data_IF_616472913372
#
_entry.id   IF_616472913372
#
_cell.length_a   1.000
_cell.length_b   1.000
_cell.length_c   1.000
_cell.angle_alpha   90.00
_cell.angle_beta   90.00
_cell.angle_gamma   90.00
#
_symmetry.space_group_name_H-M   'P 1'
#
loop_
_entity.id
_entity.type
_entity.pdbx_description
1 polymer ?
#
# COMPACT_ATOMS: atom_id res chain seq x y z
N UNK A 1 13.08 8.80 -9.79
CA UNK A 1 13.23 9.19 -11.55
C UNK A 1 12.73 9.42 -12.08
N UNK A 2 13.11 10.76 -13.41
CA UNK A 2 12.66 11.13 -14.41
C UNK A 2 13.04 10.73 -15.93
N UNK A 3 12.44 10.44 -16.65
CA UNK A 3 12.67 9.84 -17.92
C UNK A 3 11.27 10.37 -18.96
N UNK A 4 12.18 10.34 -19.75
CA UNK A 4 11.19 10.95 -21.48
C UNK A 4 10.30 9.72 -21.74
N UNK A 5 9.25 10.12 -22.74
CA UNK A 5 8.42 8.98 -23.31
C UNK A 5 9.21 7.76 -24.32
N UNK A 6 10.56 7.76 -24.32
CA UNK A 6 11.30 7.11 -24.86
C UNK A 6 12.46 6.04 -23.93
N UNK A 7 11.80 6.71 -22.78
CA UNK A 7 12.55 5.68 -21.64
C UNK A 7 14.35 6.50 -21.53
N UNK A 8 14.55 7.34 -22.01
CA UNK A 8 15.88 8.24 -21.32
C UNK A 8 15.69 8.90 -20.11
N UNK A 9 16.36 8.55 -19.46
CA UNK A 9 16.81 9.11 -18.01
C UNK A 9 17.19 10.60 -18.21
N UNK A 10 16.43 10.99 -17.20
CA UNK A 10 16.83 12.72 -17.18
C UNK A 10 17.41 12.86 -16.47
N UNK A 11 16.65 12.37 -14.83
CA UNK A 11 17.14 13.00 -13.78
C UNK A 11 16.42 11.58 -12.67
N UNK A 12 17.77 11.65 -11.44
CA UNK A 12 17.50 11.16 -10.35
C UNK A 12 17.21 11.60 -9.35
N UNK A 13 16.33 11.38 -8.50
CA UNK A 13 16.47 12.13 -7.06
C UNK A 13 16.26 11.11 -5.82
N UNK A 14 17.18 11.70 -4.68
CA UNK A 14 17.14 10.79 -3.83
C UNK A 14 16.26 11.18 -2.82
N UNK A 15 15.49 9.74 -2.63
CA UNK A 15 14.43 10.13 -1.35
C UNK A 15 14.71 10.57 0.48
N UNK A 16 14.42 11.87 0.08
CA UNK A 16 14.79 12.60 1.69
C UNK A 16 14.00 13.12 2.34
N UNK A 17 14.15 12.35 3.87
CA UNK A 17 12.72 12.77 4.91
C UNK A 17 14.01 13.19 6.15
N UNK A 18 12.86 14.53 6.69
CA UNK A 18 13.76 15.07 7.46
C UNK A 18 14.99 15.93 6.83
N UNK A 19 15.32 15.87 5.58
CA UNK A 19 16.43 16.27 5.05
C UNK A 19 17.43 15.49 4.79
N UNK A 20 17.54 14.47 5.23
CA UNK A 20 18.42 13.48 5.02
C UNK A 20 17.88 12.14 3.60
N UNK A 21 18.88 11.77 3.10
CA UNK A 21 18.62 10.43 2.43
C UNK A 21 18.03 9.33 2.77
N UNK A 22 17.04 8.73 2.28
CA UNK A 22 16.48 7.13 2.81
C UNK A 22 16.18 6.49 2.05
N UNK A 23 17.50 5.74 2.38
CA UNK A 23 17.97 4.18 0.98
C UNK A 23 17.33 3.05 1.65
N UNK A 24 17.33 1.90 1.23
CA UNK A 24 17.31 0.37 1.42
C UNK A 24 18.64 0.10 1.31
N UNK A 25 18.91 -1.40 1.39
CA UNK A 25 19.99 -2.44 1.34
C UNK A 25 20.61 -2.45 -0.01
N UNK A 26 19.18 -2.53 -0.99
CA UNK A 26 19.18 -2.62 -2.43
C UNK A 26 19.66 -1.12 -3.08
N UNK A 27 19.60 0.19 -2.46
CA UNK A 27 19.93 1.06 -3.03
C UNK A 27 21.59 1.13 -3.76
N UNK A 28 21.81 1.52 -5.26
CA UNK A 28 22.91 1.41 -5.65
C UNK A 28 24.32 2.21 -4.87
N UNK A 29 23.94 2.79 -4.06
CA UNK A 29 25.14 4.18 -3.62
C UNK A 29 25.24 3.22 -1.51
N UNK A 30 24.52 2.24 -1.35
CA UNK A 30 24.84 1.34 -0.47
C UNK A 30 26.15 0.78 -0.87
N UNK A 31 27.07 0.53 0.15
CA UNK A 31 28.01 -0.10 0.04
C UNK A 31 27.84 -1.63 0.90
N UNK A 32 28.22 -2.48 0.25
CA UNK A 32 27.79 -3.84 1.12
C UNK A 32 29.23 -4.31 1.73
N UNK A 33 29.85 -4.66 3.04
CA UNK A 33 30.81 -4.77 3.55
C UNK A 33 31.35 -5.91 2.96
N UNK A 34 32.69 -6.11 2.79
CA UNK A 34 33.25 -7.14 2.26
C UNK A 34 33.38 -8.40 3.01
N UNK A 35 33.04 -8.15 4.35
CA UNK A 35 32.95 -9.71 5.17
C UNK A 35 30.97 -9.97 5.67
N UNK A 36 30.87 -11.21 5.63
CA UNK A 36 29.38 -11.33 6.26
C UNK A 36 29.30 -10.78 7.77
N UNK A 37 28.16 -10.44 8.13
CA UNK A 37 27.90 -9.68 9.44
C UNK A 37 28.12 -8.59 9.40
N UNK A 38 29.15 -8.09 8.48
CA UNK A 38 28.95 -6.50 8.53
C UNK A 38 27.86 -5.54 8.61
N UNK A 39 27.90 -4.35 8.94
CA UNK A 39 26.65 -3.55 8.89
C UNK A 39 26.68 -2.74 7.74
N UNK A 40 25.31 -2.76 7.63
CA UNK A 40 24.85 -1.77 6.07
C UNK A 40 23.99 -0.21 6.61
N UNK A 41 24.45 0.52 6.19
CA UNK A 41 23.92 1.75 6.58
C UNK A 41 22.62 2.03 5.89
N UNK A 42 21.48 1.70 6.06
CA UNK A 42 20.23 1.57 5.33
C UNK A 42 18.85 2.00 6.47
N UNK A 43 18.53 3.03 5.97
CA UNK A 43 17.04 3.51 6.64
C UNK A 43 15.91 3.03 6.81
N UNK A 44 15.69 2.41 5.69
CA UNK A 44 13.98 1.46 5.38
C UNK A 44 14.23 -0.49 5.10
N UNK A 45 13.91 -1.21 5.56
CA UNK A 45 14.37 -2.52 4.92
C UNK A 45 14.39 -2.44 3.15
N UNK A 46 14.39 -3.87 3.02
CA UNK A 46 14.78 -4.43 1.62
C UNK A 46 13.16 -4.42 1.39
N UNK A 47 13.00 -4.25 -0.45
CA UNK A 47 11.94 -4.47 -0.17
C UNK A 47 10.73 -3.68 0.00
N UNK A 48 10.78 -2.36 0.54
CA UNK A 48 10.30 -1.31 1.56
C UNK A 48 9.72 -0.09 1.24
N UNK A 49 10.71 0.01 -0.09
CA UNK A 49 10.66 1.60 -0.86
C UNK A 49 9.32 2.37 -0.64
N UNK A 50 9.04 2.70 -2.11
CA UNK A 50 7.55 3.48 -2.53
C UNK A 50 7.04 2.29 -3.16
N UNK A 51 5.84 2.01 -2.42
CA UNK A 51 4.55 1.46 -3.30
C UNK A 51 3.38 2.10 -3.50
N UNK A 52 2.95 3.34 -3.02
CA UNK A 52 2.49 4.39 -3.52
C UNK A 52 2.49 5.57 -4.36
N UNK A 53 2.04 5.91 -5.02
CA UNK A 53 2.19 7.30 -5.76
C UNK A 53 1.53 8.17 -6.17
N UNK A 54 0.53 8.97 -5.51
CA UNK A 54 -0.92 9.85 -6.22
C UNK A 54 -0.03 11.12 -6.31
N UNK A 55 -0.82 11.57 -7.70
CA UNK A 55 -0.62 12.97 -7.89
C UNK A 55 -1.61 13.91 -7.47
N UNK A 56 -1.50 15.23 -6.96
CA UNK A 56 -2.62 16.54 -7.36
C UNK A 56 -3.26 16.54 -8.60
N UNK A 57 -4.71 16.39 -9.02
CA UNK A 57 -5.32 16.68 -9.86
C UNK A 57 -4.63 17.82 -11.17
N UNK A 58 -3.86 19.14 -10.35
CA UNK A 58 -3.42 20.21 -11.53
C UNK A 58 -2.27 19.50 -12.21
N UNK A 59 -1.48 18.33 -11.29
CA UNK A 59 -0.18 17.48 -11.76
C UNK A 59 1.25 18.17 -11.27
N UNK A 60 0.99 19.08 -10.40
CA UNK A 60 1.87 19.91 -9.75
C UNK A 60 2.33 19.66 -8.36
N UNK A 61 1.56 18.19 -7.70
CA UNK A 61 2.76 17.89 -6.68
C UNK A 61 2.21 16.16 -7.42
N UNK A 62 3.65 15.27 -6.60
CA UNK A 62 3.16 14.35 -6.07
C UNK A 62 3.45 14.03 -4.71
N UNK A 63 2.60 12.90 -4.25
CA UNK A 63 2.63 12.45 -2.96
C UNK A 63 2.97 10.41 -3.27
N UNK A 64 4.17 10.80 -2.45
CA UNK A 64 4.97 9.19 -2.54
C UNK A 64 4.74 8.61 -1.25
N UNK A 65 4.18 7.62 -0.87
CA UNK A 65 4.19 6.73 0.14
C UNK A 65 4.80 5.73 0.33
N UNK A 66 5.50 5.15 1.38
CA UNK A 66 6.69 4.50 1.66
C UNK A 66 6.09 3.06 1.96
N UNK A 67 6.40 1.81 1.74
CA UNK A 67 5.90 0.86 1.93
C UNK A 67 6.21 0.62 3.73
N UNK A 68 7.43 0.98 3.69
CA UNK A 68 8.08 0.87 5.23
C UNK A 68 7.95 1.47 6.27
N UNK A 69 8.45 1.86 7.44
CA UNK A 69 8.61 2.69 8.70
C UNK A 69 10.15 2.71 7.98
N UNK A 70 10.73 4.28 8.01
CA UNK A 70 11.84 4.51 8.31
C UNK A 70 12.40 4.21 9.48
N UNK A 71 13.63 3.73 9.99
CA UNK A 71 14.81 3.45 10.87
C UNK A 71 14.53 4.83 11.83
N UNK A 72 14.78 4.62 12.85
CA UNK A 72 15.28 6.22 13.98
C UNK A 72 16.21 5.50 14.41
N UNK A 73 17.56 6.30 14.01
CA UNK A 73 19.06 5.33 14.81
C UNK A 73 18.90 5.74 16.39
N UNK A 74 18.45 7.09 16.72
CA UNK A 74 18.38 7.54 18.38
C UNK A 74 17.19 6.38 19.60
N UNK A 75 15.96 6.37 18.50
CA UNK A 75 15.07 5.08 19.15
C UNK A 75 15.63 3.80 18.88
N UNK A 76 16.35 3.68 18.21
CA UNK A 76 17.10 1.97 17.61
C UNK A 76 15.33 1.49 17.52
N UNK A 77 14.45 1.88 16.91
CA UNK A 77 13.79 1.25 16.30
C UNK A 77 13.10 1.50 15.29
N UNK A 78 12.24 1.18 14.06
CA UNK A 78 11.63 1.59 13.07
C UNK A 78 10.41 2.69 13.65
N UNK A 79 9.80 4.11 12.53
CA UNK A 79 8.82 4.92 13.21
C UNK A 79 7.31 4.65 13.39
N UNK A 80 7.44 4.93 14.32
CA UNK A 80 6.13 4.50 14.97
C UNK A 80 5.35 5.55 16.25
N UNK A 81 4.06 6.06 16.01
CA UNK A 81 2.75 6.70 16.21
C UNK A 81 2.23 5.79 17.68
N UNK A 82 2.00 6.24 18.56
CA UNK A 82 1.66 5.44 19.88
C UNK A 82 1.35 3.67 19.75
N UNK A 83 2.53 3.13 19.52
CA UNK A 83 3.21 1.70 19.00
C UNK A 83 2.91 1.08 17.76
N UNK A 84 2.38 1.86 16.64
CA UNK A 84 1.75 1.12 15.40
C UNK A 84 2.94 1.60 14.74
N UNK A 85 3.31 0.93 13.39
CA UNK A 85 4.26 1.55 12.23
C UNK A 85 3.35 2.55 11.43
N UNK A 86 4.52 3.39 11.01
CA UNK A 86 3.75 4.56 10.58
C UNK A 86 4.65 4.63 9.39
N UNK A 87 3.97 5.03 8.55
CA UNK A 87 4.67 5.05 6.97
C UNK A 87 4.31 6.30 6.09
N UNK A 88 5.77 6.92 5.99
CA UNK A 88 5.90 8.16 5.88
C UNK A 88 5.16 8.64 4.04
N UNK A 89 4.47 9.63 3.64
CA UNK A 89 4.07 10.38 2.39
C UNK A 89 4.52 11.36 2.34
N UNK A 90 5.69 11.39 1.02
CA UNK A 90 6.00 12.84 1.29
C UNK A 90 5.85 13.35 -0.14
N UNK A 91 5.86 14.73 -0.19
CA UNK A 91 5.41 15.81 -1.18
C UNK A 91 6.67 16.12 -1.93
N UNK A 92 6.91 16.10 -2.92
CA UNK A 92 7.64 16.60 -4.13
C UNK A 92 7.02 17.57 -5.22
N UNK A 93 7.41 18.72 -5.59
CA UNK A 93 7.04 19.69 -6.53
C UNK A 93 7.70 19.68 -8.12
N UNK A 94 6.54 19.48 -8.82
CA UNK A 94 6.97 18.77 -9.78
C UNK A 94 7.70 20.08 -11.29
N UNK A 95 7.10 21.31 -10.59
CA UNK A 95 8.19 22.29 -11.15
C UNK A 95 9.13 22.53 -10.64
N UNK A 96 9.87 22.45 -9.54
CA UNK A 96 10.71 23.03 -8.78
C UNK A 96 11.87 22.02 -9.13
N UNK A 97 11.06 20.32 -9.13
CA UNK A 97 11.79 19.13 -8.94
C UNK A 97 12.38 18.81 -8.14
N UNK A 98 11.83 19.02 -6.73
CA UNK A 98 12.30 18.72 -5.47
C UNK A 98 11.07 18.22 -4.45
N UNK A 99 11.88 17.48 -3.40
CA UNK A 99 11.21 17.45 -2.32
C UNK A 99 10.93 18.57 -1.50
N UNK A 100 9.28 18.65 -0.76
CA UNK A 100 9.14 20.17 -0.36
C UNK A 100 10.00 19.96 0.98
N UNK A 101 9.65 18.92 1.93
CA UNK A 101 9.96 18.55 3.21
C UNK A 101 8.45 18.00 3.81
N UNK A 102 7.11 18.55 3.01
CA UNK A 102 5.87 18.45 3.86
C UNK A 102 6.10 16.90 3.80
N UNK A 103 5.41 16.61 4.46
CA UNK A 103 4.99 15.10 4.82
C UNK A 103 3.85 14.94 5.47
N UNK A 104 3.15 13.51 5.56
CA UNK A 104 2.22 13.08 6.77
C UNK A 104 2.81 11.67 7.20
N UNK A 105 1.90 10.83 8.11
CA UNK A 105 2.17 9.36 8.35
C UNK A 105 0.75 8.64 8.23
N UNK A 106 1.57 7.55 7.68
CA UNK A 106 0.23 6.90 7.77
C UNK A 106 -0.12 5.90 8.23
N UNK A 107 -0.46 5.41 9.73
CA UNK A 107 -0.61 5.17 10.68
C UNK A 107 -1.11 3.53 9.97
N UNK A 108 -0.46 2.41 10.04
CA UNK A 108 -0.90 1.20 9.64
C UNK A 108 -1.29 0.70 11.00
N UNK A 109 -3.10 -0.67 10.96
CA UNK A 109 -4.16 -0.93 11.87
C UNK A 109 -3.06 -1.65 12.28
N UNK A 110 -2.51 -2.29 11.58
CA UNK A 110 -1.49 -3.67 13.08
C UNK A 110 -0.12 -3.46 12.18
N UNK A 111 0.60 -4.12 12.93
CA UNK A 111 2.18 -3.64 12.57
C UNK A 111 2.13 -5.05 11.99
N UNK A 112 3.26 -5.37 10.92
CA UNK A 112 3.26 -5.85 9.68
C UNK A 112 2.40 -5.76 8.56
N UNK A 113 1.30 -4.98 8.81
CA UNK A 113 0.50 -4.83 7.24
C UNK A 113 1.17 -4.02 6.32
N UNK A 114 0.87 -4.24 4.75
CA UNK A 114 1.47 -3.58 3.93
C UNK A 114 -0.07 -2.80 3.19
N UNK A 115 0.95 -1.95 2.58
CA UNK A 115 0.23 -1.01 1.49
C UNK A 115 0.15 -1.71 0.63
N UNK A 116 -1.05 -1.31 -0.85
CA UNK A 116 -0.59 -1.90 -1.46
C UNK A 116 -0.91 -0.87 -2.85
N UNK A 117 -1.37 0.50 -2.56
CA UNK A 117 -1.53 1.59 -3.41
C UNK A 117 -1.83 3.13 -2.72
N UNK A 118 -1.82 4.31 -3.32
CA UNK A 118 -2.16 5.26 -2.86
C UNK A 118 -2.58 6.21 -4.13
N UNK A 119 -4.10 6.60 -4.19
CA UNK A 119 -4.42 7.79 -4.98
C UNK A 119 -5.03 9.12 -4.54
N UNK A 120 -4.96 10.21 -5.08
CA UNK A 120 -5.53 11.39 -4.62
C UNK A 120 -6.68 11.55 -5.39
N UNK A 121 -8.32 11.69 -4.01
CA UNK A 121 -9.54 11.59 -4.46
C UNK A 121 -9.64 13.50 -5.40
N UNK A 122 -9.24 14.04 -4.51
CA UNK A 122 -9.25 15.93 -4.73
C UNK A 122 -7.69 16.22 -3.77
N UNK A 123 -7.62 17.75 -3.69
CA UNK A 123 -6.56 18.80 -2.90
C UNK A 123 -6.22 18.14 -1.30
N UNK A 124 -7.15 17.05 -0.84
CA UNK A 124 -6.68 17.02 0.55
C UNK A 124 -7.22 15.70 0.95
N UNK A 125 -7.48 14.96 0.06
CA UNK A 125 -7.94 13.53 0.60
C UNK A 125 -7.63 12.33 -0.45
N UNK A 126 -7.23 11.41 0.07
CA UNK A 126 -7.03 10.17 -1.19
C UNK A 126 -7.36 8.67 -0.89
N UNK A 127 -7.51 7.72 -1.13
CA UNK A 127 -7.67 6.26 -1.10
C UNK A 127 -6.20 5.85 -1.35
N UNK A 128 -6.31 4.82 0.07
CA UNK A 128 -4.57 3.63 0.26
C UNK A 128 -5.05 2.58 0.53
N UNK A 129 -4.64 1.73 -0.07
CA UNK A 129 -5.06 0.00 0.06
C UNK A 129 -4.00 0.05 1.73
N UNK A 130 -4.56 -0.92 2.59
CA UNK A 130 -4.07 -1.43 3.65
C UNK A 130 -4.56 -2.95 3.40
N UNK A 131 -3.38 -3.85 3.92
CA UNK A 131 -3.56 -5.62 3.84
C UNK A 131 -2.75 -6.37 4.20
N UNK A 132 -3.12 -7.27 5.55
CA UNK A 132 -2.21 -8.11 5.81
C UNK A 132 -1.84 -9.25 4.71
N UNK A 133 -0.79 -10.08 4.98
CA UNK A 133 -0.23 -10.75 4.32
C UNK A 133 -0.81 -12.11 4.18
N UNK A 134 -2.03 -12.08 4.91
CA UNK A 134 -2.96 -13.85 4.31
C UNK A 134 -3.32 -13.72 3.08
N UNK A 135 -3.69 -14.82 2.64
CA UNK A 135 -4.82 -14.75 1.66
C UNK A 135 -5.37 -16.24 1.43
N UNK A 136 -6.70 -16.11 0.55
CA UNK A 136 -7.54 -17.40 0.90
C UNK A 136 -8.58 -16.82 1.87
N UNK A 137 -9.84 -17.83 2.13
CA UNK A 137 -10.64 -17.38 3.06
C UNK A 137 -10.93 -18.86 3.72
N UNK A 138 -11.52 -18.32 5.31
CA UNK A 138 -12.00 -19.45 6.33
C UNK A 138 -12.55 -20.61 5.59
N UNK A 139 -13.14 -21.02 4.73
CA UNK A 139 -13.68 -22.21 4.14
C UNK A 139 -12.54 -22.80 3.61
N UNK A 140 -11.58 -22.59 2.90
CA UNK A 140 -10.19 -23.30 2.61
C UNK A 140 -8.93 -23.07 3.88
N UNK A 141 -9.17 -22.24 4.64
CA UNK A 141 -8.24 -22.46 5.94
C UNK A 141 -7.70 -24.32 5.99
N UNK A 142 -6.12 -24.14 6.33
CA UNK A 142 -6.09 -25.82 6.76
C UNK A 142 -6.28 -25.86 8.49
N UNK A 143 -6.88 -27.34 8.88
CA UNK A 143 -6.79 -27.41 10.36
C UNK A 143 -5.85 -26.88 10.82
N UNK A 144 -5.74 -26.58 12.53
CA UNK A 144 -4.58 -26.09 13.26
C UNK A 144 -4.21 -27.63 13.17
N UNK A 145 -2.62 -26.97 13.28
CA UNK A 145 -1.58 -28.06 13.33
C UNK A 145 -1.12 -29.00 12.03
N UNK A 146 -2.13 -28.76 10.86
CA UNK A 146 -2.20 -29.51 9.73
C UNK A 146 -0.95 -28.97 8.92
N UNK A 147 0.39 -29.94 8.41
CA UNK A 147 0.79 -29.10 6.85
C UNK A 147 0.07 -29.61 5.72
N UNK A 148 -0.42 -28.98 5.26
CA UNK A 148 -1.34 -29.21 3.73
C UNK A 148 -1.09 -28.55 3.10
N UNK A 149 -0.90 -28.54 1.79
CA UNK A 149 -0.50 -27.95 0.36
C UNK A 149 -2.30 -27.57 -0.11
N UNK A 150 -3.03 -28.08 0.21
CA UNK A 150 -4.45 -27.87 -0.78
C UNK A 150 -5.30 -27.09 0.66
N UNK A 151 -4.86 -26.08 1.00
CA UNK A 151 -5.59 -25.71 1.84
C UNK A 151 -4.78 -24.34 2.39
N UNK A 152 -5.41 -22.93 2.88
CA UNK A 152 -4.19 -21.90 3.02
C UNK A 152 -4.40 -21.99 4.78
N UNK A 153 -2.73 -21.85 5.16
CA UNK A 153 -2.17 -21.44 6.29
C UNK A 153 -2.25 -20.45 7.17
N UNK A 154 -2.52 -19.28 6.50
CA UNK A 154 -2.56 -17.93 6.78
C UNK A 154 -3.56 -17.22 5.87
N UNK A 155 -4.78 -17.12 6.54
CA UNK A 155 -6.10 -16.85 5.61
C UNK A 155 -6.17 -15.27 5.84
N UNK A 156 -6.29 -14.42 4.66
CA UNK A 156 -6.64 -13.17 4.41
C UNK A 156 -7.98 -12.72 5.85
N UNK A 157 -7.77 -11.78 6.79
CA UNK A 157 -8.37 -11.50 7.73
C UNK A 157 -8.64 -9.71 7.82
N UNK A 158 -7.72 -8.84 6.90
CA UNK A 158 -7.70 -7.44 6.92
C UNK A 158 -7.29 -7.50 5.43
N UNK A 159 -8.02 -6.57 4.70
CA UNK A 159 -8.01 -6.09 3.22
C UNK A 159 -8.75 -5.00 3.18
N UNK A 160 -8.65 -3.67 3.10
CA UNK A 160 -9.29 -2.59 2.70
C UNK A 160 -9.06 -1.42 1.98
N UNK A 161 -9.46 -0.36 1.94
CA UNK A 161 -9.37 0.97 0.99
C UNK A 161 -10.01 1.78 2.05
N UNK A 162 -8.98 2.55 2.44
CA UNK A 162 -8.84 3.72 3.26
C UNK A 162 -9.20 5.18 2.43
N UNK A 163 -10.27 5.78 3.10
CA UNK A 163 -10.17 7.31 2.62
C UNK A 163 -9.42 8.04 3.56
N UNK A 164 -8.32 8.79 3.23
CA UNK A 164 -8.04 9.41 4.28
C UNK A 164 -7.73 10.45 3.81
N UNK A 165 -7.09 11.88 4.71
CA UNK A 165 -7.21 13.59 4.48
C UNK A 165 -5.63 13.69 4.82
N UNK A 166 -4.85 13.94 4.33
CA UNK A 166 -3.47 15.08 4.01
C UNK A 166 -3.40 15.98 3.56
N UNK A 167 -3.78 16.96 4.68
CA UNK A 167 -4.46 18.70 5.03
C UNK A 167 -3.20 19.94 5.28
N UNK A 168 -3.12 20.53 5.18
CA UNK A 168 -2.53 21.68 6.06
C UNK A 168 -2.61 21.69 7.59
N UNK A 169 -3.42 21.41 8.03
CA UNK A 169 -3.82 20.81 9.14
C UNK A 169 -2.74 19.49 9.98
N UNK A 170 -2.63 18.58 9.26
CA UNK A 170 -1.96 17.14 9.69
C UNK A 170 -0.79 16.94 9.27
N UNK A 171 0.02 18.45 8.61
CA UNK A 171 1.15 17.92 8.31
C UNK A 171 2.31 17.89 9.19
N UNK A 172 3.07 16.86 8.90
CA UNK A 172 4.30 16.29 10.15
C UNK A 172 3.55 15.10 11.18
N UNK A 173 2.47 15.05 10.77
CA UNK A 173 1.48 14.48 11.91
C UNK A 173 0.91 13.45 10.83
N UNK A 174 -0.06 12.32 11.74
CA UNK A 174 -1.09 11.21 11.27
C UNK A 174 -1.75 11.74 9.97
N UNK A 175 -1.94 11.14 9.28
CA UNK A 175 -3.38 10.97 8.05
C UNK A 175 -4.73 11.30 8.95
N UNK A 176 -5.84 11.92 8.48
CA UNK A 176 -6.86 11.28 9.78
C UNK A 176 -7.81 10.12 8.07
N UNK A 177 -7.87 9.38 8.92
CA UNK A 177 -8.86 8.21 8.68
C UNK A 177 -9.69 8.01 8.75
N UNK A 178 -10.78 8.76 7.57
CA UNK A 178 -12.23 9.02 7.05
C UNK A 178 -13.32 8.04 7.49
N UNK A 179 -12.49 7.39 6.65
CA UNK A 179 -13.50 5.87 6.87
C UNK A 179 -12.79 4.57 5.77
N UNK A 180 -13.68 3.24 5.58
CA UNK A 180 -12.94 2.33 4.77
C UNK A 180 -13.67 1.53 3.83
N UNK A 181 -13.64 0.81 2.81
CA UNK A 181 -14.18 -0.55 2.40
C UNK A 181 -13.54 -1.88 2.75
N UNK A 182 -14.19 -2.37 3.30
CA UNK A 182 -13.75 -3.62 3.77
C UNK A 182 -13.87 -4.69 2.78
N UNK A 183 -12.47 -5.09 2.11
CA UNK A 183 -12.86 -6.17 0.62
C UNK A 183 -12.82 -7.31 1.13
N UNK A 184 -12.74 -8.03 2.14
CA UNK A 184 -13.59 -8.98 2.86
C UNK A 184 -14.82 -9.56 2.72
N UNK A 185 -15.68 -7.80 2.53
CA UNK A 185 -17.10 -7.68 2.93
C UNK A 185 -18.17 -7.15 2.13
N UNK A 186 -17.34 -7.38 0.75
CA UNK A 186 -18.43 -6.27 -0.67
C UNK A 186 -19.47 -7.04 -0.58
N UNK A 187 -20.52 -6.26 -0.24
CA UNK A 187 -22.17 -6.58 -0.61
C UNK A 187 -22.20 -6.98 -2.21
N UNK A 188 -22.75 -8.09 -2.64
CA UNK A 188 -23.12 -8.53 -3.82
C UNK A 188 -24.46 -8.86 -3.76
N UNK A 189 -25.80 -8.10 -3.15
CA UNK A 189 -26.86 -8.77 -3.36
C UNK A 189 -27.59 -9.62 -4.80
N UNK A 190 -26.96 -8.84 -5.56
CA UNK A 190 -27.89 -9.05 -6.81
C UNK A 190 -26.28 -10.04 -7.92
N UNK A 191 -25.15 -11.10 -7.40
CA UNK A 191 -24.82 -12.06 -7.60
C UNK A 191 -24.09 -11.29 -8.97
N UNK A 192 -23.54 -10.59 -9.16
CA UNK A 192 -23.10 -9.79 -9.80
C UNK A 192 -21.42 -10.44 -10.12
N UNK A 193 -20.36 -10.56 -9.69
CA UNK A 193 -19.42 -11.14 -9.30
C UNK A 193 -19.39 -12.35 -9.91
N UNK A 194 -18.59 -12.98 -10.61
CA UNK A 194 -18.63 -13.97 -11.31
C UNK A 194 -17.40 -15.22 -10.32
N UNK A 195 -16.84 -14.59 -9.17
CA UNK A 195 -16.48 -15.66 -8.80
C UNK A 195 -16.94 -16.31 -6.87
N UNK A 196 -16.62 -17.22 -6.48
CA UNK A 196 -17.50 -17.63 -5.67
C UNK A 196 -17.44 -17.00 -4.87
N UNK A 197 -19.29 -16.22 -4.00
CA UNK A 197 -20.11 -15.73 -3.48
C UNK A 197 -20.08 -16.44 -2.62
N UNK A 198 -20.42 -16.13 -0.99
CA UNK A 198 -20.81 -16.45 0.45
C UNK A 198 -21.74 -15.62 0.79
N UNK A 199 -23.43 -16.02 0.54
CA UNK A 199 -24.64 -15.87 1.02
C UNK A 199 -24.34 -13.67 0.54
N UNK A 200 -24.05 -13.84 -0.63
CA UNK A 200 -24.20 -12.51 -1.65
C UNK A 200 -23.01 -11.55 -0.98
N UNK A 201 -22.11 -11.93 -0.49
CA UNK A 201 -20.79 -11.35 -0.15
C UNK A 201 -19.49 -11.54 -1.20
N UNK A 202 -18.85 -10.79 -2.18
CA UNK A 202 -18.17 -11.16 -2.50
C UNK A 202 -16.55 -10.86 -1.47
N UNK A 203 -15.70 -11.95 -1.34
CA UNK A 203 -14.23 -11.78 -1.09
C UNK A 203 -13.26 -11.41 -1.84
N UNK A 204 -12.32 -10.43 -1.65
CA UNK A 204 -11.39 -10.41 -2.45
C UNK A 204 -9.66 -11.06 -1.29
N UNK A 205 -9.58 -11.76 -1.47
CA UNK A 205 -8.92 -12.60 -0.19
C UNK A 205 -7.36 -12.52 -0.89
N UNK A 206 -7.04 -11.80 -1.96
CA UNK A 206 -5.85 -11.59 -2.32
C UNK A 206 -4.70 -11.56 -1.62
N UNK A 207 -3.19 -11.88 -1.64
CA UNK A 207 -1.72 -11.99 -0.78
C UNK A 207 -1.75 -10.26 -1.12
N UNK A 208 -1.74 -10.25 -2.45
CA UNK A 208 -0.86 -8.37 -2.98
C UNK A 208 -2.66 -7.97 -3.75
N UNK A 209 -2.88 -6.81 -3.14
CA UNK A 209 -4.36 -5.95 -3.61
C UNK A 209 -3.10 -4.37 -3.19
N UNK A 210 -3.07 -3.97 -4.74
CA UNK A 210 -2.24 -3.22 -5.66
C UNK A 210 -2.52 -1.95 -6.10
N UNK A 211 -3.57 -2.23 -6.64
CA UNK A 211 -4.67 -1.30 -7.60
C UNK A 211 -5.60 -0.88 -6.91
N UNK A 212 -5.84 0.80 -6.82
CA UNK A 212 -6.74 1.36 -6.52
C UNK A 212 -7.26 2.79 -7.07
N UNK A 213 -8.29 3.05 -7.73
CA UNK A 213 -8.43 4.21 -8.40
C UNK A 213 -10.29 4.77 -8.56
N UNK A 214 -10.24 6.49 -8.15
CA UNK A 214 -11.38 6.88 -8.63
C UNK A 214 -12.02 6.80 -9.96
N UNK A 215 -12.94 5.84 -10.66
CA UNK A 215 -13.60 5.96 -11.57
C UNK A 215 -14.71 7.55 -12.12
N UNK A 216 -15.12 7.46 -10.88
CA UNK A 216 -16.06 8.63 -10.97
C UNK A 216 -16.78 9.20 -9.28
N UNK A 217 -17.38 10.05 -9.12
CA UNK A 217 -17.91 10.51 -8.36
C UNK A 217 -18.78 9.58 -7.32
N UNK A 218 -19.15 8.25 -7.51
CA UNK A 218 -19.57 7.00 -6.31
C UNK A 218 -18.77 5.42 -6.61
N UNK A 219 -17.70 5.76 -8.05
CA UNK A 219 -16.78 3.92 -7.85
C UNK A 219 -15.86 4.36 -7.74
N UNK A 220 -15.21 3.23 -7.37
CA UNK A 220 -14.07 3.08 -7.15
C UNK A 220 -13.31 1.80 -8.44
N UNK A 221 -12.38 1.72 -8.62
CA UNK A 221 -11.76 0.09 -9.15
C UNK A 221 -11.08 -0.49 -8.40
N UNK A 222 -10.73 -1.27 -8.01
CA UNK A 222 -9.13 -2.11 -7.16
C UNK A 222 -9.18 -3.67 -7.78
N UNK A 223 -8.27 -3.36 -7.66
CA UNK A 223 -7.40 -4.58 -8.82
C UNK A 223 -6.32 -5.66 -7.73
N UNK A 224 -6.14 -6.73 -7.92
CA UNK A 224 -4.76 -7.50 -7.20
C UNK A 224 -3.23 -7.65 -8.16
N UNK A 225 -2.63 -8.07 -7.30
CA UNK A 225 -1.34 -8.43 -8.45
C UNK A 225 -1.42 -9.96 -8.31
N UNK A 226 -1.37 -10.91 -9.28
CA UNK A 226 -1.37 -12.03 -8.98
C UNK A 226 -0.11 -12.76 -8.74
N UNK A 227 1.07 -11.68 -8.40
CA UNK A 227 2.45 -12.32 -8.18
C UNK A 227 2.64 -13.83 -9.27
N UNK A 228 2.31 -14.23 -10.46
CA UNK A 228 2.48 -14.85 -11.44
C UNK A 228 3.91 -15.54 -11.36
N UNK A 229 4.21 -17.00 -11.26
CA UNK A 229 2.99 -18.07 -10.76
C UNK A 229 2.73 -18.00 -9.28
N UNK A 230 3.22 -17.27 -8.50
CA UNK A 230 3.47 -17.91 -6.38
C UNK A 230 2.13 -17.45 -6.02
N UNK A 231 1.39 -16.81 -6.15
CA UNK A 231 -0.03 -16.18 -5.17
C UNK A 231 -1.07 -17.38 -5.79
N UNK A 232 -1.83 -18.06 -4.80
CA UNK A 232 -3.03 -18.71 -4.52
C UNK A 232 -4.39 -18.23 -4.43
N UNK A 233 -4.67 -17.09 -4.33
CA UNK A 233 -5.36 -16.90 -3.01
C UNK A 233 -6.87 -17.15 -3.43
N UNK A 234 -7.28 -17.78 -4.26
CA UNK A 234 -8.53 -18.07 -4.68
C UNK A 234 -8.58 -19.90 -4.34
N UNK A 235 -7.73 -20.07 -4.76
CA UNK A 235 -7.86 -21.78 -4.44
C UNK A 235 -6.35 -22.12 -4.66
N UNK A 236 -6.50 -22.73 -3.28
CA UNK A 236 -4.39 -23.74 -3.22
C UNK A 236 -4.18 -24.31 -4.39
N UNK A 237 -2.68 -24.01 -4.31
CA UNK A 237 -2.28 -24.32 -5.69
C UNK A 237 -2.54 -24.44 -7.12
N UNK A 238 -3.49 -23.08 -7.33
CA UNK A 238 -3.69 -22.57 -8.71
C UNK A 238 -3.33 -21.36 -8.69
N UNK A 239 -2.73 -20.61 -9.47
CA UNK A 239 -2.43 -19.70 -9.57
C UNK A 239 -3.31 -18.63 -10.14
N UNK A 240 -3.28 -17.28 -9.05
CA UNK A 240 -4.95 -16.76 -9.12
C UNK A 240 -4.11 -16.07 -11.04
N UNK A 241 -5.54 -15.47 -11.10
CA UNK A 241 -5.60 -14.02 -12.14
C UNK A 241 -5.63 -12.94 -11.32
N UNK A 242 -5.19 -12.06 -12.47
CA UNK A 242 -5.53 -10.36 -12.33
C UNK A 242 -7.04 -10.16 -12.38
N UNK A 243 -7.51 -10.04 -11.02
CA UNK A 243 -8.78 -9.20 -11.25
C UNK A 243 -8.80 -8.13 -10.58
N UNK A 244 -9.98 -7.24 -11.64
CA UNK A 244 -10.41 -5.79 -11.43
C UNK A 244 -11.76 -6.01 -10.82
N UNK A 245 -12.26 -5.02 -9.55
CA UNK A 245 -13.57 -5.29 -9.10
C UNK A 245 -14.09 -3.88 -9.50
N UNK A 246 -15.12 -3.48 -9.58
CA UNK A 246 -15.89 -2.06 -10.19
C UNK A 246 -16.75 -2.07 -8.80
N UNK A 247 -16.14 -0.95 -7.69
CA UNK A 247 -17.26 -1.00 -6.04
C UNK A 247 -18.13 0.62 -6.48
N UNK A 248 -19.59 0.35 -5.98
CA UNK A 248 -20.07 1.30 -5.47
C UNK A 248 -19.28 1.81 -4.60
N UNK A 249 -18.93 3.21 -4.23
CA UNK A 249 -18.28 3.61 -3.06
C UNK A 249 -18.47 5.25 -2.67
N UNK A 250 -19.64 5.62 -3.77
CA UNK A 250 -19.86 6.86 -2.98
C UNK A 250 -20.45 7.63 -1.80
N UNK A 251 -20.47 6.45 -0.77
CA UNK A 251 -21.07 6.94 0.69
C UNK A 251 -19.40 7.07 1.17
N UNK A 252 -18.26 6.30 0.80
CA UNK A 252 -16.85 6.36 1.18
C UNK A 252 -15.81 7.87 0.51
N UNK A 253 -16.44 8.15 -0.34
CA UNK A 253 -16.06 8.78 -1.37
C UNK A 253 -16.59 10.77 -0.66
N UNK A 254 -17.54 10.42 -0.58
CA UNK A 254 -18.32 11.63 0.62
C UNK A 254 -18.39 12.09 1.57
N UNK A 255 -18.10 10.94 2.38
CA UNK A 255 -17.70 10.54 3.80
C UNK A 255 -16.18 12.26 4.07
N UNK A 256 -16.72 13.00 5.46
CA UNK A 256 -16.15 13.93 5.70
C UNK A 256 -15.20 13.79 7.10
#
# INVERSE_FOLDING_TARGET
IKADLKGKVLAVYDTLVDGKAVRSPDHPAVTTPGAPGGAVDFQIKRSKGFEGMASSKDGSKLYALLEGPVWNAEAKDYEKVEGKEALRVLEFDVATEKWTGRHWKYVLEANGNAIGDFNMIDGSTGLIIERDNGEGTSGKACPEGQKRTDCFHDIARFKRVYKVELSDANVGGPVRKIGYIDLLNIADPDKLARKPLNDGVLKFPFFTIENVDVVDATRIVVGNDNNLPFSSSREPNKADDNELVLLEAGALLQAK
#
